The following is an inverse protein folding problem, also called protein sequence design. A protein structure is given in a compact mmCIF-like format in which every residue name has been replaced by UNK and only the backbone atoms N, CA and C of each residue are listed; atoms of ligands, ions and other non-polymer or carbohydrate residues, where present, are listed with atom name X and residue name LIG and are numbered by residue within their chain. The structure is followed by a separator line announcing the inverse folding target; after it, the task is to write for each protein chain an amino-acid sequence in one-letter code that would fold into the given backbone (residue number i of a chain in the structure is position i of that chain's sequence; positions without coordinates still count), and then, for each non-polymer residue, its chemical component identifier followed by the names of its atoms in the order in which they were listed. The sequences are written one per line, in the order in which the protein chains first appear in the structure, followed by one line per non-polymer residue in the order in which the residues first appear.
data_IF_041366678246
#
_entry.id   IF_041366678246
#
_cell.length_a   1.000
_cell.length_b   1.000
_cell.length_c   1.000
_cell.angle_alpha   90.00
_cell.angle_beta   90.00
_cell.angle_gamma   90.00
#
_symmetry.space_group_name_H-M   'P 1'
#
loop_
_entity.id
_entity.type
_entity.pdbx_description
1 polymer ?
#
# COMPACT_ATOMS: atom_id res chain seq x y z
N UNK A 1 -7.44 -8.96 53.84
CA UNK A 1 -7.04 -9.52 52.76
C UNK A 1 -7.41 -9.42 51.32
N UNK A 2 -8.74 -9.09 50.83
CA UNK A 2 -9.03 -9.02 49.70
C UNK A 2 -8.47 -7.63 48.77
N UNK A 3 -8.15 -6.82 49.66
CA UNK A 3 -7.29 -5.60 48.94
C UNK A 3 -5.72 -5.56 48.28
N UNK A 4 -5.18 -6.05 49.36
CA UNK A 4 -4.22 -6.71 48.86
C UNK A 4 -3.66 -8.09 47.28
N UNK A 5 -4.91 -8.98 47.33
CA UNK A 5 -4.37 -9.67 46.34
C UNK A 5 -5.38 -9.31 45.07
N UNK A 6 -6.61 -7.78 45.13
CA UNK A 6 -6.61 -6.94 44.10
C UNK A 6 -5.60 -6.31 43.66
N UNK A 7 -4.37 -5.41 44.34
CA UNK A 7 -3.74 -5.13 43.69
C UNK A 7 -2.38 -5.48 43.30
N UNK A 8 -2.36 -6.86 44.09
CA UNK A 8 -1.50 -7.75 42.60
C UNK A 8 -2.23 -7.94 41.48
N UNK A 9 -3.51 -8.27 41.43
CA UNK A 9 -3.65 -8.71 40.10
C UNK A 9 -3.89 -7.23 39.30
N UNK A 10 -4.33 -6.23 39.72
CA UNK A 10 -4.06 -4.94 39.15
C UNK A 10 -2.63 -4.63 38.20
N UNK A 11 -1.92 -4.95 39.49
CA UNK A 11 0.27 -5.05 38.73
C UNK A 11 0.06 -6.03 38.13
N UNK A 12 0.09 -6.97 38.24
CA UNK A 12 0.29 -7.95 37.30
C UNK A 12 -0.43 -7.93 36.01
N UNK A 13 -2.17 -7.75 35.90
CA UNK A 13 -1.79 -7.35 34.71
C UNK A 13 -1.54 -5.86 33.68
N UNK A 14 -1.62 -5.05 34.36
CA UNK A 14 -0.15 -3.97 34.17
C UNK A 14 0.61 -4.14 33.48
N UNK A 15 1.59 -4.89 34.19
CA UNK A 15 2.70 -5.66 33.57
C UNK A 15 2.43 -6.69 32.23
N UNK A 16 1.56 -7.17 32.50
CA UNK A 16 1.34 -8.01 31.09
C UNK A 16 0.76 -7.09 29.93
N UNK A 17 -0.22 -6.28 30.16
CA UNK A 17 -0.13 -5.32 28.91
C UNK A 17 1.29 -4.24 28.60
N UNK A 18 1.88 -4.22 29.49
CA UNK A 18 3.48 -3.85 29.26
C UNK A 18 4.16 -4.53 28.35
N UNK A 19 3.67 -5.46 28.65
CA UNK A 19 4.92 -6.70 27.73
C UNK A 19 4.43 -7.09 26.52
N UNK A 20 2.94 -7.13 26.22
CA UNK A 20 1.83 -6.89 25.20
C UNK A 20 2.61 -5.58 24.46
N UNK A 21 2.46 -4.48 24.77
CA UNK A 21 2.60 -3.22 24.33
C UNK A 21 4.11 -3.59 23.34
N UNK A 22 5.11 -3.75 24.43
CA UNK A 22 6.15 -3.89 24.29
C UNK A 22 6.68 -4.48 22.83
N UNK A 23 5.65 -6.30 23.20
CA UNK A 23 5.80 -7.29 21.59
C UNK A 23 4.99 -6.37 20.69
N UNK A 24 4.30 -5.88 20.87
CA UNK A 24 3.55 -5.52 19.39
C UNK A 24 4.07 -4.07 18.69
N UNK A 25 4.82 -3.31 19.85
CA UNK A 25 5.95 -1.94 19.28
C UNK A 25 6.88 -3.05 18.55
N UNK A 26 7.89 -3.95 19.12
CA UNK A 26 8.59 -4.91 18.44
C UNK A 26 8.38 -5.51 17.69
N UNK A 27 7.34 -6.30 17.37
CA UNK A 27 6.89 -7.05 16.07
C UNK A 27 6.63 -5.71 15.02
N UNK A 28 6.05 -4.66 15.29
CA UNK A 28 6.16 -4.00 14.04
C UNK A 28 6.91 -3.00 13.45
N UNK A 29 7.82 -2.88 14.46
CA UNK A 29 9.84 -2.33 13.80
C UNK A 29 10.37 -3.48 13.48
N UNK A 30 10.43 -5.16 13.70
CA UNK A 30 11.22 -5.78 13.21
C UNK A 30 10.84 -6.58 11.86
N UNK A 31 10.64 -6.62 10.88
CA UNK A 31 10.25 -7.87 9.65
C UNK A 31 10.77 -9.37 10.00
N UNK A 32 12.13 -9.03 10.64
CA UNK A 32 12.40 -10.35 10.79
C UNK A 32 11.65 -11.25 11.93
N UNK A 33 11.17 -10.93 12.94
CA UNK A 33 9.95 -11.45 13.73
C UNK A 33 8.99 -11.96 13.40
N UNK A 34 8.06 -11.15 12.36
CA UNK A 34 7.27 -11.47 11.21
C UNK A 34 7.31 -12.63 10.79
N UNK A 35 8.77 -12.72 10.20
CA UNK A 35 8.69 -13.71 9.01
C UNK A 35 9.32 -15.42 10.04
N UNK A 36 9.61 -15.01 11.42
CA UNK A 36 10.04 -15.92 12.14
C UNK A 36 8.34 -16.73 13.00
N UNK A 37 7.65 -15.82 12.91
CA UNK A 37 6.11 -16.27 13.39
C UNK A 37 5.55 -17.16 12.45
N UNK A 38 5.73 -16.01 11.00
CA UNK A 38 5.27 -16.95 9.61
C UNK A 38 6.12 -18.20 9.51
N UNK A 39 7.37 -18.19 9.49
CA UNK A 39 8.03 -19.55 9.95
C UNK A 39 7.14 -20.94 10.08
N UNK A 40 7.09 -20.17 11.61
CA UNK A 40 6.71 -21.49 12.65
C UNK A 40 5.04 -21.89 12.47
N UNK A 41 4.49 -21.44 11.46
CA UNK A 41 3.04 -21.47 11.02
C UNK A 41 2.30 -20.78 11.65
N UNK A 42 2.49 -19.80 13.13
CA UNK A 42 1.72 -18.94 13.91
C UNK A 42 1.31 -17.72 12.97
N UNK A 43 0.26 -17.67 12.67
CA UNK A 43 -0.65 -16.36 11.81
C UNK A 43 -0.69 -15.47 12.78
N UNK A 44 -0.40 -14.06 12.85
CA UNK A 44 -0.65 -13.09 13.72
C UNK A 44 -1.07 -12.11 13.12
N UNK A 45 -2.05 -12.73 11.80
CA UNK A 45 -3.09 -11.72 10.44
C UNK A 45 -3.98 -10.24 11.21
N UNK A 46 -4.26 -10.36 12.54
CA UNK A 46 -4.95 -8.99 13.48
C UNK A 46 -3.96 -8.02 13.52
N UNK A 47 -2.76 -8.55 13.39
CA UNK A 47 -1.21 -7.35 13.61
C UNK A 47 -0.89 -6.88 12.90
N UNK A 48 -1.46 -7.58 11.33
CA UNK A 48 -1.01 -7.13 9.94
C UNK A 48 -1.01 -5.84 9.70
N UNK A 49 -2.35 -5.37 9.87
CA UNK A 49 -2.89 -3.88 10.24
C UNK A 49 -2.00 -2.53 10.66
N UNK A 50 -1.16 -3.35 11.96
CA UNK A 50 -0.45 -2.42 12.66
C UNK A 50 0.81 -2.04 12.18
N UNK A 51 1.42 -2.96 11.26
CA UNK A 51 3.07 -2.61 11.02
C UNK A 51 2.84 -2.09 9.80
N UNK A 52 4.60 -1.17 9.83
CA UNK A 52 4.65 -0.53 8.63
C UNK A 52 5.58 -1.76 7.86
N UNK A 53 4.97 -1.95 6.78
CA UNK A 53 5.65 -2.65 6.27
C UNK A 53 6.29 -2.63 4.56
N UNK A 54 6.15 -1.23 4.62
CA UNK A 54 6.48 -0.55 2.96
C UNK A 54 7.74 -0.19 2.72
N UNK A 55 8.66 -0.40 4.28
CA UNK A 55 10.27 0.17 4.05
C UNK A 55 10.87 -0.37 3.31
N UNK A 56 12.09 0.58 2.61
CA UNK A 56 13.05 -0.34 2.04
C UNK A 56 14.28 -0.36 2.66
N UNK A 57 14.92 -1.65 1.45
CA UNK A 57 16.60 -1.44 2.30
C UNK A 57 17.41 -0.18 2.07
N UNK A 58 18.33 -0.36 2.54
CA UNK A 58 19.53 1.09 2.14
C UNK A 58 20.35 0.11 1.35
N UNK A 59 19.99 1.14 -0.16
CA UNK A 59 20.92 1.09 -0.91
C UNK A 59 22.08 0.37 -1.43
N UNK A 60 22.27 -0.72 -2.14
CA UNK A 60 23.30 -1.96 -1.96
C UNK A 60 22.79 -2.82 -1.37
N UNK A 61 22.15 -3.03 -0.69
CA UNK A 61 21.38 -3.94 0.52
C UNK A 61 20.14 -4.67 -0.20
N UNK A 62 19.71 -6.11 -0.15
CA UNK A 62 18.76 -6.36 -1.19
C UNK A 62 18.59 -8.07 -0.62
N UNK A 63 17.43 -8.19 -1.12
CA UNK A 63 16.96 -9.87 -0.89
C UNK A 63 17.31 -10.41 -2.10
N UNK A 64 17.88 -11.76 -2.27
CA UNK A 64 17.72 -12.55 -3.37
C UNK A 64 16.91 -13.02 -3.62
N UNK A 65 15.53 -13.06 -4.60
CA UNK A 65 14.86 -14.24 -4.87
C UNK A 65 15.63 -15.42 -5.84
N UNK A 66 14.96 -17.02 -4.90
CA UNK A 66 15.67 -17.90 -5.26
C UNK A 66 14.85 -19.00 -5.36
N UNK A 67 14.57 -19.78 -6.03
CA UNK A 67 13.84 -20.84 -6.23
C UNK A 67 14.05 -22.15 -5.53
N UNK A 68 13.49 -23.28 -4.85
CA UNK A 68 13.80 -24.74 -4.01
C UNK A 68 14.66 -25.09 -4.31
N UNK A 69 15.47 -25.17 -5.15
CA UNK A 69 16.55 -25.46 -5.91
C UNK A 69 17.93 -24.50 -5.66
N UNK A 70 17.83 -23.14 -5.36
CA UNK A 70 18.43 -22.56 -4.98
C UNK A 70 19.27 -21.43 -5.84
N UNK A 71 18.35 -21.73 -7.47
CA UNK A 71 18.98 -20.78 -8.12
C UNK A 71 18.23 -19.75 -8.58
N UNK A 72 18.74 -18.30 -8.35
CA UNK A 72 18.93 -16.96 -8.22
C UNK A 72 17.96 -16.81 -9.44
N UNK A 73 16.46 -16.13 -8.97
CA UNK A 73 15.57 -15.99 -10.59
C UNK A 73 15.43 -14.04 -10.00
N UNK A 74 15.76 -13.30 -8.93
CA UNK A 74 15.86 -12.08 -9.01
C UNK A 74 16.07 -11.28 -7.88
N UNK A 75 16.58 -10.22 -7.49
CA UNK A 75 16.80 -9.26 -6.43
C UNK A 75 15.98 -8.10 -6.24
N UNK A 76 15.56 -7.83 -5.21
CA UNK A 76 15.05 -6.55 -4.91
C UNK A 76 15.85 -5.91 -3.56
N UNK A 77 15.69 -4.43 -3.43
CA UNK A 77 16.44 -3.12 -2.50
C UNK A 77 14.82 -3.55 -1.51
N UNK A 78 14.07 -4.44 -1.18
CA UNK A 78 13.00 -4.35 -0.55
C UNK A 78 13.23 -5.50 0.55
N UNK A 79 12.60 -4.83 2.04
CA UNK A 79 12.36 -6.16 3.12
C UNK A 79 11.01 -7.11 2.46
N UNK A 80 11.63 -8.66 2.44
CA UNK A 80 10.66 -9.57 1.60
C UNK A 80 9.67 -10.22 2.71
N UNK A 81 8.50 -10.88 2.79
CA UNK A 81 8.12 -11.71 3.67
C UNK A 81 7.66 -12.53 3.60
N UNK A 82 7.29 -13.94 4.13
CA UNK A 82 6.45 -14.96 3.65
C UNK A 82 5.63 -14.92 3.22
N UNK A 83 5.01 -15.00 2.12
CA UNK A 83 4.04 -15.13 1.51
C UNK A 83 4.04 -13.86 0.03
N UNK A 84 4.89 -13.20 0.02
CA UNK A 84 5.08 -12.28 -0.92
C UNK A 84 5.14 -12.97 -1.76
N UNK A 85 4.71 -12.38 -3.31
CA UNK A 85 5.16 -12.89 -4.78
C UNK A 85 5.30 -12.07 -6.05
N UNK A 86 5.98 -13.26 -6.85
CA UNK A 86 6.89 -12.49 -8.16
C UNK A 86 6.22 -13.11 -9.14
N UNK A 87 5.85 -12.14 -10.31
CA UNK A 87 5.52 -12.73 -11.60
C UNK A 87 6.69 -11.93 -12.01
N UNK A 88 7.58 -12.87 -12.82
CA UNK A 88 8.57 -12.53 -13.24
C UNK A 88 8.50 -12.16 -14.79
N UNK A 89 9.69 -11.66 -15.70
CA UNK A 89 9.03 -11.36 -16.83
C UNK A 89 9.01 -12.22 -17.72
N UNK A 90 9.25 -13.42 -18.03
CA UNK A 90 8.77 -14.63 -18.65
C UNK A 90 7.02 -15.25 -17.70
N UNK A 91 6.75 -14.45 -17.13
CA UNK A 91 5.56 -14.94 -16.36
C UNK A 91 5.45 -15.99 -15.70
N UNK A 92 6.16 -16.46 -14.91
CA UNK A 92 6.40 -17.57 -13.83
C UNK A 92 6.23 -16.65 -12.63
N UNK A 93 5.32 -17.54 -12.19
CA UNK A 93 4.61 -16.28 -10.99
C UNK A 93 5.22 -17.59 -9.58
N UNK A 94 6.25 -16.87 -8.89
CA UNK A 94 6.97 -17.63 -7.47
C UNK A 94 5.87 -16.80 -6.42
N UNK A 95 6.05 -18.24 -4.97
CA UNK A 95 5.59 -17.62 -3.95
C UNK A 95 6.46 -17.60 -3.14
N UNK A 96 6.94 -16.71 -2.01
CA UNK A 96 7.77 -16.38 -0.83
C UNK A 96 7.54 -17.70 0.19
N UNK A 97 8.21 -18.78 0.39
CA UNK A 97 7.95 -19.73 1.39
C UNK A 97 8.45 -19.94 2.72
N UNK A 98 9.75 -19.47 2.70
CA UNK A 98 10.98 -19.21 3.24
C UNK A 98 12.06 -18.01 3.30
N UNK A 99 12.36 -17.46 4.56
CA UNK A 99 12.92 -16.20 4.57
C UNK A 99 14.31 -16.73 4.92
N UNK A 100 15.46 -16.74 4.69
CA UNK A 100 16.99 -17.05 5.36
C UNK A 100 17.84 -15.34 5.47
N UNK A 101 17.31 -14.96 6.90
CA UNK A 101 17.63 -13.80 7.21
C UNK A 101 18.64 -13.07 6.84
N UNK A 102 20.04 -14.10 7.77
CA UNK A 102 21.56 -14.00 7.78
C UNK A 102 21.42 -13.90 6.34
N UNK A 103 21.06 -14.16 5.47
CA UNK A 103 21.60 -13.97 3.70
C UNK A 103 20.73 -13.15 2.99
N UNK A 104 19.83 -12.82 3.19
CA UNK A 104 18.78 -11.82 2.99
C UNK A 104 18.62 -12.80 1.55
N UNK A 105 17.84 -13.70 2.16
CA UNK A 105 17.38 -15.08 0.80
C UNK A 105 16.23 -15.11 1.19
N UNK A 106 15.27 -15.10 -0.04
CA UNK A 106 14.01 -15.55 0.15
C UNK A 106 13.76 -17.07 -1.05
N UNK A 107 13.29 -17.90 -0.22
CA UNK A 107 13.53 -19.26 -1.02
C UNK A 107 12.03 -19.13 -1.52
N UNK A 108 11.64 -18.99 -3.02
CA UNK A 108 10.42 -18.92 -3.33
C UNK A 108 9.77 -20.43 -4.50
N UNK A 109 8.55 -20.94 -4.27
CA UNK A 109 8.07 -22.13 -5.32
C UNK A 109 7.31 -21.03 -6.38
N UNK A 110 7.19 -22.15 -7.22
CA UNK A 110 6.60 -22.02 -8.39
C UNK A 110 5.15 -22.47 -8.32
N UNK A 111 4.44 -21.51 -8.48
CA UNK A 111 2.93 -21.39 -8.32
C UNK A 111 2.50 -21.80 -9.15
N UNK A 112 2.67 -21.18 -10.61
CA UNK A 112 2.27 -21.43 -12.05
C UNK A 112 2.75 -20.51 -12.66
N UNK A 113 2.33 -20.38 -14.56
CA UNK A 113 2.37 -19.04 -15.24
C UNK A 113 1.13 -18.42 -15.56
N UNK A 114 1.56 -17.05 -15.45
CA UNK A 114 0.25 -16.31 -15.48
C UNK A 114 0.09 -16.21 -17.36
N UNK A 115 -1.25 -16.55 -16.98
CA UNK A 115 -1.96 -16.13 -18.24
C UNK A 115 -2.25 -15.06 -18.62
N UNK A 116 -1.29 -13.96 -19.29
CA UNK A 116 -1.90 -12.46 -19.84
C UNK A 116 -2.04 -12.13 -20.57
N UNK A 117 -3.48 -12.05 -21.05
CA UNK A 117 -4.30 -11.99 -22.01
C UNK A 117 -4.29 -10.74 -22.80
N UNK A 118 -3.60 -10.76 -23.73
CA UNK A 118 -4.05 -9.54 -25.05
C UNK A 118 -5.72 -8.82 -25.09
N UNK A 119 -5.43 -7.79 -24.72
CA UNK A 119 -6.96 -7.23 -25.44
C UNK A 119 -7.25 -6.42 -26.35
N UNK A 120 -7.92 -6.73 -27.38
CA UNK A 120 -7.74 -6.18 -28.87
C UNK A 120 -8.51 -4.60 -28.98
N UNK A 121 -8.94 -4.27 -27.77
CA UNK A 121 -9.14 -2.75 -27.63
C UNK A 121 -7.95 -2.12 -27.15
N UNK A 122 -6.69 -2.59 -27.62
CA UNK A 122 -5.61 -2.03 -26.96
C UNK A 122 -4.78 -1.45 -28.73
N UNK A 123 -5.21 -2.38 -29.28
CA UNK A 123 -4.93 -2.23 -30.84
C UNK A 123 -6.06 -1.04 -31.55
N UNK A 124 -7.42 -1.47 -31.19
CA UNK A 124 -8.09 -0.03 -31.98
C UNK A 124 -8.49 0.88 -30.85
N UNK A 125 -8.74 2.12 -31.99
CA UNK A 125 -8.84 3.54 -31.48
C UNK A 125 -7.59 4.25 -31.39
N UNK A 126 -7.42 5.45 -31.82
CA UNK A 126 -6.51 5.99 -31.10
C UNK A 126 -6.60 6.03 -29.48
N UNK A 127 -6.26 5.73 -28.39
CA UNK A 127 -6.00 6.45 -27.43
C UNK A 127 -6.51 7.62 -27.25
N UNK A 128 -6.14 8.81 -27.62
CA UNK A 128 -6.31 9.65 -27.42
C UNK A 128 -7.71 10.54 -27.60
N UNK A 129 -8.83 9.19 -28.25
CA UNK A 129 -10.23 9.89 -28.18
C UNK A 129 -10.99 9.35 -27.13
N UNK A 130 -10.47 8.20 -26.57
CA UNK A 130 -11.02 7.60 -25.34
C UNK A 130 -10.80 8.32 -24.12
N UNK A 131 -9.69 9.04 -24.24
CA UNK A 131 -9.41 9.73 -23.42
C UNK A 131 -9.81 11.15 -23.01
N UNK A 132 -9.83 11.44 -23.94
CA UNK A 132 -10.69 12.86 -24.10
C UNK A 132 -12.03 12.63 -23.49
N UNK A 133 -12.82 12.25 -23.68
CA UNK A 133 -14.61 12.30 -23.10
C UNK A 133 -14.30 11.96 -21.93
N UNK A 134 -13.31 11.43 -21.11
CA UNK A 134 -13.25 11.28 -20.14
C UNK A 134 -11.81 11.99 -19.10
N UNK A 135 -11.51 13.42 -19.59
CA UNK A 135 -10.86 13.92 -18.97
C UNK A 135 -9.30 12.99 -17.87
N UNK A 136 -8.96 12.22 -19.09
CA UNK A 136 -8.19 11.33 -18.57
C UNK A 136 -6.75 11.57 -17.85
N UNK A 137 -6.95 11.78 -16.33
CA UNK A 137 -6.12 12.59 -15.80
C UNK A 137 -5.18 11.33 -14.99
N UNK A 138 -3.80 11.45 -14.82
CA UNK A 138 -3.02 10.40 -14.65
C UNK A 138 -2.05 11.26 -13.76
N UNK A 139 -2.63 10.98 -11.92
CA UNK A 139 -1.42 11.46 -11.28
C UNK A 139 0.02 10.69 -10.73
N UNK A 140 0.96 11.75 -11.30
CA UNK A 140 2.34 11.63 -11.00
C UNK A 140 3.03 12.09 -9.76
N UNK A 141 3.82 11.30 -8.78
CA UNK A 141 4.08 11.53 -7.76
C UNK A 141 5.89 10.39 -7.55
N UNK A 142 6.45 11.28 -6.01
CA UNK A 142 7.30 10.66 -6.06
C UNK A 142 7.68 10.25 -4.25
N UNK A 143 7.61 9.21 -3.67
CA UNK A 143 7.15 9.47 -2.30
C UNK A 143 8.66 9.55 -1.72
N UNK A 144 9.61 8.75 -2.25
CA UNK A 144 11.30 9.08 -2.20
C UNK A 144 11.73 10.12 -2.67
N UNK A 145 11.98 11.04 -2.55
CA UNK A 145 12.24 12.45 -3.11
C UNK A 145 13.79 12.26 -3.74
N UNK A 146 14.44 11.76 -2.90
CA UNK A 146 15.92 11.28 -2.42
C UNK A 146 16.60 10.82 -3.51
N UNK A 147 15.96 10.19 -4.17
CA UNK A 147 16.43 8.80 -4.86
C UNK A 147 17.76 9.10 -6.32
N UNK A 148 18.41 8.88 -5.87
CA UNK A 148 19.35 9.41 -7.44
C UNK A 148 20.15 7.94 -7.72
N UNK A 149 20.61 8.18 -9.30
CA UNK A 149 21.30 7.21 -10.15
C UNK A 149 22.61 7.99 -10.31
N UNK A 150 23.56 6.78 -9.24
CA UNK A 150 25.36 6.96 -8.89
C UNK A 150 25.93 7.26 -10.23
N UNK A 151 25.69 6.41 -11.23
CA UNK A 151 26.22 7.12 -13.03
C UNK A 151 26.51 8.47 -13.60
N UNK A 152 25.18 8.87 -13.22
CA UNK A 152 25.01 10.35 -13.51
C UNK A 152 24.80 11.69 -12.81
N UNK A 153 24.30 11.14 -11.64
CA UNK A 153 23.66 11.97 -10.42
C UNK A 153 25.07 12.09 -9.09
N UNK A 154 26.03 11.42 -9.80
CA UNK A 154 27.14 11.27 -8.40
C UNK A 154 26.93 10.59 -6.92
N UNK A 155 25.75 10.13 -6.93
CA UNK A 155 25.28 9.80 -5.51
C UNK A 155 24.11 9.08 -5.18
N UNK A 156 23.58 7.86 -4.89
CA UNK A 156 22.26 7.13 -4.57
C UNK A 156 21.12 7.98 -4.17
N UNK A 157 21.72 9.39 -3.24
CA UNK A 157 20.68 9.82 -2.81
C UNK A 157 20.94 11.69 -2.42
N UNK A 158 19.85 11.96 -2.99
CA UNK A 158 20.10 13.58 -2.82
C UNK A 158 18.68 13.82 -2.15
N UNK A 159 18.97 14.73 -0.54
CA UNK A 159 17.46 14.61 0.07
C UNK A 159 16.90 15.76 -0.68
N UNK A 160 15.68 15.15 -0.99
CA UNK A 160 14.56 16.48 -1.55
C UNK A 160 14.72 16.64 -2.64
N UNK A 161 16.03 16.55 -3.48
CA UNK A 161 16.91 16.67 -4.67
C UNK A 161 16.78 15.78 -5.72
N UNK A 162 16.72 14.59 -5.62
CA UNK A 162 17.18 13.19 -6.01
C UNK A 162 16.85 13.36 -8.07
N UNK A 163 17.80 12.50 -8.36
CA UNK A 163 17.62 12.00 -9.70
C UNK A 163 16.22 11.62 -10.02
N UNK A 164 15.24 11.23 -9.47
CA UNK A 164 13.89 10.28 -9.90
C UNK A 164 12.98 11.61 -10.16
N UNK A 165 13.39 12.64 -9.75
CA UNK A 165 12.60 13.80 -9.67
C UNK A 165 12.27 14.14 -11.34
N UNK A 166 13.41 13.59 -11.94
CA UNK A 166 13.80 13.88 -13.43
C UNK A 166 13.28 12.81 -13.93
N UNK A 167 13.02 11.75 -13.76
CA UNK A 167 12.45 10.52 -13.96
C UNK A 167 11.04 10.98 -14.43
N UNK A 168 10.37 10.99 -13.07
CA UNK A 168 9.51 11.31 -12.74
C UNK A 168 8.63 12.50 -13.92
N UNK A 169 9.04 13.23 -14.20
CA UNK A 169 8.79 14.66 -15.10
C UNK A 169 9.03 13.87 -16.19
N UNK A 170 9.95 13.49 -16.98
CA UNK A 170 9.99 12.95 -18.40
C UNK A 170 8.78 11.56 -18.44
N UNK A 171 8.54 10.86 -17.45
CA UNK A 171 7.09 10.21 -17.21
C UNK A 171 6.07 11.51 -17.53
N UNK A 172 5.86 11.88 -16.86
CA UNK A 172 4.65 12.97 -17.02
C UNK A 172 4.54 13.99 -17.97
N UNK A 173 5.44 14.00 -18.80
CA UNK A 173 5.61 14.54 -19.71
C UNK A 173 4.99 13.81 -20.64
N UNK A 174 5.84 12.93 -21.23
CA UNK A 174 5.77 11.93 -22.19
C UNK A 174 4.51 11.34 -22.04
N UNK A 175 3.72 11.07 -21.34
CA UNK A 175 2.06 11.05 -20.92
C UNK A 175 1.59 11.95 -22.16
N UNK A 176 1.94 13.08 -21.50
CA UNK A 176 1.37 14.86 -22.26
C UNK A 176 1.65 14.58 -23.82
N UNK A 177 2.72 14.07 -23.92
CA UNK A 177 2.67 14.42 -25.45
C UNK A 177 1.55 13.16 -26.08
N UNK A 178 1.49 12.10 -25.15
CA UNK A 178 0.71 10.69 -25.89
C UNK A 178 -1.06 11.60 -25.56
N UNK A 179 -1.16 12.52 -24.86
CA UNK A 179 -2.23 13.40 -24.77
C UNK A 179 -3.43 12.84 -23.93
N UNK A 180 -2.71 12.15 -23.02
CA UNK A 180 -3.26 12.42 -21.60
C UNK A 180 -2.35 13.35 -20.33
N UNK A 181 -3.62 14.12 -19.59
CA UNK A 181 -3.20 15.07 -18.78
C UNK A 181 -2.65 14.37 -17.56
N UNK A 182 -1.06 14.43 -17.86
CA UNK A 182 -0.47 14.22 -16.42
C UNK A 182 -0.29 15.24 -15.40
N UNK A 183 -0.73 14.63 -13.96
CA UNK A 183 -0.77 15.92 -13.14
C UNK A 183 0.14 15.71 -12.18
N UNK A 184 1.82 15.84 -12.67
CA UNK A 184 3.01 15.42 -11.40
C UNK A 184 2.97 16.30 -10.12
N UNK A 185 3.34 15.88 -9.06
CA UNK A 185 3.86 16.58 -7.89
C UNK A 185 5.04 16.14 -7.33
N UNK A 186 6.10 17.35 -7.31
CA UNK A 186 7.15 17.39 -6.53
C UNK A 186 6.93 17.90 -4.88
N UNK A 187 6.36 17.59 -4.65
CA UNK A 187 6.23 17.42 -3.14
C UNK A 187 7.41 16.68 -2.34
N UNK A 188 7.67 17.86 -1.71
CA UNK A 188 9.35 16.43 -0.97
C UNK A 188 8.75 15.77 0.51
N UNK A 189 9.61 14.34 0.62
CA UNK A 189 9.03 13.36 1.37
C UNK A 189 9.77 13.14 2.58
N UNK A 190 11.26 13.59 2.27
CA UNK A 190 12.18 13.23 3.34
C UNK A 190 11.74 13.64 5.04
N UNK A 191 12.45 13.10 6.09
CA UNK A 191 14.00 12.14 4.98
C UNK A 191 13.38 10.60 4.76
N UNK A 192 14.11 9.87 3.70
CA UNK A 192 14.18 8.95 3.18
C UNK A 192 13.74 7.71 4.47
N UNK A 193 12.73 7.28 4.96
CA UNK A 193 12.22 6.71 6.10
C UNK A 193 10.55 5.62 5.64
N UNK A 194 10.46 4.94 6.40
CA UNK A 194 9.01 4.39 6.59
C UNK A 194 7.77 5.50 6.90
N UNK A 195 8.27 6.52 7.47
CA UNK A 195 7.52 7.45 7.21
C UNK A 195 6.98 8.46 5.99
N UNK A 196 8.47 8.58 5.09
CA UNK A 196 7.91 9.24 4.02
C UNK A 196 6.33 8.98 3.14
N UNK A 197 5.94 7.12 3.01
CA UNK A 197 4.86 6.74 3.02
C UNK A 197 3.61 7.82 3.49
N UNK A 198 3.81 8.12 4.63
CA UNK A 198 2.85 8.64 5.52
C UNK A 198 2.41 10.15 4.75
N UNK A 199 3.61 10.74 5.16
CA UNK A 199 3.94 11.78 4.25
C UNK A 199 3.71 12.16 2.68
N UNK A 200 3.62 11.47 2.13
CA UNK A 200 3.59 11.43 0.23
C UNK A 200 2.02 10.85 0.72
N UNK A 201 1.36 9.92 1.24
CA UNK A 201 0.00 10.11 1.37
C UNK A 201 -0.72 11.50 1.11
N UNK A 202 -0.20 12.23 1.66
CA UNK A 202 -1.17 14.15 1.66
C UNK A 202 -1.03 14.38 0.10
N UNK A 203 0.39 14.03 -0.54
CA UNK A 203 0.43 14.45 -1.83
C UNK A 203 -0.36 13.58 -2.70
N UNK A 204 -0.42 12.43 -2.89
CA UNK A 204 -1.50 11.44 -3.60
C UNK A 204 -2.62 11.79 -3.44
N UNK A 205 -3.15 12.31 -2.03
CA UNK A 205 -4.63 12.43 -1.59
C UNK A 205 -4.93 14.00 -2.44
N UNK A 206 -4.40 14.83 -2.70
CA UNK A 206 -4.40 15.85 -3.10
C UNK A 206 -3.99 15.71 -4.60
N UNK A 207 -3.96 15.05 -5.28
CA UNK A 207 -3.57 14.76 -6.74
C UNK A 207 -5.30 13.91 -7.35
N UNK A 208 -5.58 13.08 -6.04
CA UNK A 208 -6.71 12.22 -6.01
C UNK A 208 -8.04 13.35 -6.09
N UNK A 209 -8.16 14.78 -5.89
CA UNK A 209 -9.23 15.55 -5.99
C UNK A 209 -9.16 15.88 -7.46
N UNK A 210 -8.39 15.64 -8.18
CA UNK A 210 -8.63 16.14 -9.64
C UNK A 210 -9.26 14.77 -10.61
N UNK A 211 -9.46 14.07 -9.91
CA UNK A 211 -10.31 12.27 -10.27
C UNK A 211 -9.51 12.06 -11.50
N UNK A 212 -8.09 11.92 -10.90
CA UNK A 212 -7.40 10.93 -11.77
C UNK A 212 -7.78 9.59 -11.90
N UNK A 213 -7.31 9.19 -13.18
CA UNK A 213 -7.68 7.64 -13.63
C UNK A 213 -7.11 6.44 -12.70
N UNK A 214 -5.67 7.03 -12.50
CA UNK A 214 -4.54 6.20 -12.18
C UNK A 214 -3.32 7.00 -11.19
N UNK A 215 -3.17 6.65 -10.61
CA UNK A 215 -2.01 7.05 -9.66
C UNK A 215 -1.18 6.27 -9.97
N UNK A 216 0.18 7.07 -10.10
CA UNK A 216 1.45 6.43 -10.46
C UNK A 216 2.76 6.96 -8.74
N UNK A 217 3.07 6.18 -8.62
CA UNK A 217 4.51 6.40 -7.42
C UNK A 217 5.68 6.27 -8.47
N UNK A 218 6.53 7.32 -8.72
CA UNK A 218 7.66 6.55 -9.44
C UNK A 218 9.03 6.49 -8.86
N UNK A 219 9.65 5.32 -8.23
CA UNK A 219 10.49 5.14 -7.51
C UNK A 219 11.68 4.74 -8.53
N UNK A 220 12.89 4.21 -8.25
CA UNK A 220 14.28 3.63 -8.63
C UNK A 220 14.89 2.46 -7.58
N UNK A 221 14.86 0.99 -7.81
CA UNK A 221 15.02 0.13 -7.21
C UNK A 221 16.62 0.75 -6.21
N UNK A 222 17.09 -0.27 -5.25
CA UNK A 222 18.18 -0.24 -5.01
C UNK A 222 19.21 -1.10 -4.35
N UNK A 223 19.18 -2.24 -5.91
CA UNK A 223 20.15 -3.43 -5.67
C UNK A 223 21.35 -2.88 -6.68
N UNK A 224 22.36 -3.89 -6.00
CA UNK A 224 23.72 -3.09 -6.55
C UNK A 224 23.76 -3.38 -8.42
N UNK A 225 23.51 -4.33 -8.74
CA UNK A 225 23.76 -5.50 -9.48
C UNK A 225 22.69 -4.59 -10.76
N UNK A 226 22.99 -3.50 -11.70
CA UNK A 226 22.35 -3.09 -12.69
C UNK A 226 21.52 -3.72 -13.83
N UNK A 227 22.17 -4.71 -13.89
CA UNK A 227 22.07 -6.19 -14.69
C UNK A 227 20.71 -6.66 -14.80
N UNK A 228 20.12 -6.85 -13.76
CA UNK A 228 18.65 -7.20 -13.35
C UNK A 228 17.70 -5.83 -14.41
N UNK A 229 18.06 -4.98 -14.04
CA UNK A 229 17.34 -3.67 -14.86
C UNK A 229 17.97 -3.41 -16.09
N UNK A 230 18.72 -3.70 -16.83
CA UNK A 230 19.28 -3.73 -17.96
C UNK A 230 18.50 -4.18 -19.53
N UNK A 231 17.76 -3.48 -20.30
CA UNK A 231 17.03 -3.34 -21.59
C UNK A 231 17.87 -2.32 -22.53
N UNK A 232 17.19 -2.81 -23.88
CA UNK A 232 17.44 -1.44 -24.94
C UNK A 232 16.28 -1.18 -25.10
N UNK A 233 15.86 -0.01 -25.26
CA UNK A 233 14.70 0.84 -25.94
C UNK A 233 15.34 1.47 -26.96
N UNK A 234 14.65 1.06 -28.19
CA UNK A 234 14.82 1.77 -29.90
C UNK A 234 16.12 1.48 -29.85
N UNK A 235 16.79 0.63 -29.35
CA UNK A 235 18.90 0.15 -29.81
C UNK A 235 19.20 1.22 -28.61
N UNK A 236 18.68 1.87 -28.00
CA UNK A 236 19.87 2.66 -26.79
C UNK A 236 19.74 1.76 -25.47
N UNK A 237 20.46 2.01 -24.34
CA UNK A 237 20.69 1.23 -22.94
C UNK A 237 19.24 1.97 -22.72
N UNK A 238 18.43 1.58 -22.44
CA UNK A 238 17.25 1.84 -21.06
C UNK A 238 17.58 1.27 -19.95
N UNK A 239 16.16 1.10 -19.27
CA UNK A 239 16.33 0.25 -17.92
C UNK A 239 15.05 -0.54 -18.11
N UNK A 240 15.18 -1.70 -17.85
CA UNK A 240 13.44 -2.54 -17.22
C UNK A 240 12.24 -1.48 -16.08
N UNK A 241 11.04 -1.86 -16.55
CA UNK A 241 10.36 -1.17 -15.23
C UNK A 241 9.77 -2.34 -14.36
N UNK A 242 10.37 -2.58 -12.65
CA UNK A 242 9.46 -3.32 -12.10
C UNK A 242 7.59 -3.01 -11.77
N UNK A 243 7.07 -3.36 -11.70
CA UNK A 243 5.78 -2.87 -11.20
C UNK A 243 5.75 -3.71 -9.70
N UNK A 244 5.00 -2.21 -8.94
CA UNK A 244 4.56 -3.26 -7.39
C UNK A 244 3.02 -2.85 -7.05
N UNK A 245 2.88 -3.97 -6.64
CA UNK A 245 1.58 -3.83 -5.99
C UNK A 245 1.61 -4.60 -4.52
N UNK A 246 0.85 -3.61 -3.63
CA UNK A 246 0.47 -3.88 -2.29
C UNK A 246 -0.17 -5.00 -1.82
N UNK A 247 0.08 -5.77 -0.93
CA UNK A 247 -0.93 -7.11 -0.22
C UNK A 247 -1.73 -6.65 0.43
N UNK A 248 -1.68 -5.54 0.96
CA UNK A 248 -2.31 -4.93 2.29
C UNK A 248 -3.15 -3.88 2.08
N UNK A 249 -3.46 -3.36 0.92
CA UNK A 249 -4.56 -2.36 0.28
C UNK A 249 -5.67 -3.20 -0.15
N UNK A 250 -6.65 -2.57 0.18
CA UNK A 250 -8.17 -3.07 0.20
C UNK A 250 -8.28 -2.99 -1.46
N UNK A 251 -7.86 -2.58 -2.23
CA UNK A 251 -8.07 -2.54 -3.66
C UNK A 251 -6.83 -2.99 -4.27
N UNK A 252 -6.24 -4.46 -3.55
CA UNK A 252 -5.45 -4.75 -4.64
C UNK A 252 -6.00 -5.76 -5.65
N UNK A 253 -6.84 -6.23 -5.90
CA UNK A 253 -7.21 -7.04 -6.62
C UNK A 253 -7.25 -6.36 -8.51
N UNK A 254 -7.81 -5.07 -8.07
CA UNK A 254 -7.92 -3.85 -8.87
C UNK A 254 -6.94 -3.63 -9.61
N UNK A 255 -5.88 -2.74 -8.74
CA UNK A 255 -4.31 -2.89 -8.70
C UNK A 255 -3.50 -3.56 -9.16
N UNK A 256 -3.43 -5.38 -9.08
CA UNK A 256 -3.12 -6.20 -9.54
C UNK A 256 -3.50 -6.48 -11.21
N UNK A 257 -4.71 -6.14 -11.04
CA UNK A 257 -5.53 -6.17 -12.23
C UNK A 257 -5.04 -5.37 -13.25
N UNK A 258 -4.78 -4.03 -13.02
CA UNK A 258 -4.35 -2.70 -13.67
C UNK A 258 -2.93 -2.97 -13.61
N UNK A 259 -1.79 -3.88 -12.88
CA UNK A 259 -0.37 -4.58 -12.72
C UNK A 259 -0.28 -5.23 -14.31
N UNK A 260 -1.06 -6.74 -14.06
CA UNK A 260 -1.38 -7.59 -15.10
C UNK A 260 -2.01 -6.98 -16.68
N UNK A 261 -2.65 -5.99 -16.47
CA UNK A 261 -3.36 -5.69 -17.99
C UNK A 261 -1.38 -4.27 -18.38
N UNK A 262 -1.20 -4.05 -18.17
CA UNK A 262 0.10 -2.95 -18.18
C UNK A 262 1.24 -4.20 -18.52
N UNK A 263 1.88 -5.32 -17.87
CA UNK A 263 2.47 -6.49 -18.34
C UNK A 263 2.13 -7.08 -20.01
N UNK A 264 0.57 -7.13 -19.64
CA UNK A 264 0.19 -7.83 -20.59
C UNK A 264 0.29 -7.09 -22.10
N UNK A 265 0.11 -5.97 -21.96
CA UNK A 265 0.54 -4.91 -23.37
C UNK A 265 2.06 -4.93 -23.58
N UNK A 266 2.65 -4.89 -22.55
CA UNK A 266 4.21 -4.63 -23.12
C UNK A 266 5.06 -5.81 -23.25
N UNK A 267 4.73 -7.07 -22.48
CA UNK A 267 5.00 -8.23 -22.98
C UNK A 267 4.61 -8.52 -24.42
N UNK A 268 3.76 -7.87 -24.89
CA UNK A 268 3.33 -8.04 -26.91
C UNK A 268 4.26 -6.89 -27.43
N UNK A 269 4.37 -5.53 -27.25
CA UNK A 269 4.52 -4.46 -27.53
C UNK A 269 5.83 -4.11 -27.41
N UNK A 270 6.71 -4.52 -26.38
CA UNK A 270 7.79 -3.74 -25.61
C UNK A 270 8.63 -5.21 -25.48
N UNK A 271 8.60 -6.30 -25.75
CA UNK A 271 9.21 -6.97 -25.17
C UNK A 271 10.56 -7.18 -23.99
N UNK A 272 10.73 -7.33 -22.62
CA UNK A 272 11.37 -6.95 -21.85
C UNK A 272 11.55 -5.68 -21.33
N UNK A 273 10.84 -5.04 -21.47
CA UNK A 273 10.51 -3.61 -20.87
C UNK A 273 9.76 -3.59 -19.62
N UNK A 274 9.08 -4.35 -19.00
CA UNK A 274 8.23 -4.81 -17.98
C UNK A 274 9.32 -5.94 -17.43
N UNK A 275 10.23 -5.73 -16.17
CA UNK A 275 10.69 -6.71 -15.26
C UNK A 275 9.95 -7.54 -14.72
N UNK A 276 8.54 -7.52 -14.37
CA UNK A 276 8.00 -8.32 -13.82
C UNK A 276 6.56 -7.03 -12.43
N UNK A 277 5.96 -8.32 -11.89
CA UNK A 277 5.33 -7.79 -11.14
C UNK A 277 5.87 -8.17 -9.43
N UNK A 278 6.17 -7.33 -8.67
CA UNK A 278 6.03 -7.74 -7.27
C UNK A 278 5.31 -7.63 -6.40
N UNK A 279 4.27 -8.35 -5.54
CA UNK A 279 3.06 -8.63 -4.87
C UNK A 279 3.83 -8.34 -3.51
N UNK A 280 4.33 -7.09 -2.54
CA UNK A 280 5.24 -7.24 -0.96
C UNK A 280 3.70 -6.97 -0.15
N UNK A 281 4.39 -7.18 0.75
CA UNK A 281 3.74 -6.70 1.88
C UNK A 281 3.81 -5.57 2.32
N UNK A 282 2.76 -4.24 2.27
CA UNK A 282 2.91 -3.21 2.26
C UNK A 282 1.78 -2.37 1.43
N UNK A 283 1.24 -1.01 1.90
CA UNK A 283 0.39 -0.52 1.28
C UNK A 283 0.77 0.04 -0.45
N UNK A 284 1.98 1.51 -0.17
CA UNK A 284 2.43 2.13 -1.15
C UNK A 284 1.43 2.90 -0.90
N UNK A 285 0.54 3.88 -0.78
CA UNK A 285 -0.44 4.21 -0.63
C UNK A 285 -1.54 3.76 -1.57
N UNK A 286 -2.11 2.80 -2.34
CA UNK A 286 -2.55 2.11 -3.13
C UNK A 286 -3.89 1.46 -2.09
N UNK A 287 -4.10 2.01 -0.93
CA UNK A 287 -5.53 1.84 -0.96
C UNK A 287 -6.83 3.30 -0.67
N UNK A 288 -5.81 3.94 -1.87
CA UNK A 288 -6.47 5.41 -1.90
C UNK A 288 -7.27 5.39 -3.01
N UNK A 289 -7.19 4.09 -4.08
CA UNK A 289 -7.85 4.34 -4.74
C UNK A 289 -7.64 3.28 -5.90
N UNK A 290 -8.44 2.59 -6.88
CA UNK A 290 -8.21 1.42 -7.89
C UNK A 290 -7.03 2.19 -8.64
N UNK A 291 -6.45 1.60 -9.64
CA UNK A 291 -5.81 1.89 -10.66
C UNK A 291 -4.20 2.76 -9.78
N UNK A 292 -3.94 2.53 -8.71
CA UNK A 292 -3.24 2.80 -8.00
C UNK A 292 -1.80 1.86 -8.04
N UNK A 293 -0.48 2.63 -8.17
CA UNK A 293 0.61 1.41 -8.45
C UNK A 293 2.34 1.88 -8.38
N UNK A 294 2.72 1.87 -7.77
CA UNK A 294 4.42 2.41 -7.53
C UNK A 294 5.25 1.24 -8.90
N UNK A 295 6.16 1.82 -9.69
CA UNK A 295 6.61 1.90 -10.99
C UNK A 295 8.52 1.98 -9.90
N UNK A 296 8.91 1.03 -10.27
CA UNK A 296 11.02 1.13 -10.08
C UNK A 296 11.30 0.67 -11.64
N UNK A 297 11.89 2.07 -12.03
CA UNK A 297 12.63 2.25 -13.01
C UNK A 297 13.88 2.07 -12.67
N UNK A 298 14.50 1.13 -12.79
CA UNK A 298 15.57 0.63 -13.40
C UNK A 298 16.32 0.51 -11.62
N UNK A 299 17.47 0.53 -11.45
CA UNK A 299 18.31 0.91 -10.02
C UNK A 299 18.82 1.82 -10.16
N UNK A 300 19.09 2.03 -8.16
CA UNK A 300 20.37 3.29 -8.33
C UNK A 300 22.00 3.42 -9.68
N UNK A 301 22.20 1.81 -9.60
CA UNK A 301 23.64 1.92 -10.60
C UNK A 301 23.43 1.68 -12.23
N UNK A 302 22.03 2.00 -12.59
CA UNK A 302 21.46 2.29 -13.70
C UNK A 302 22.19 4.16 -13.70
N UNK A 303 22.46 4.09 -15.03
CA UNK A 303 22.48 6.05 -15.51
C UNK A 303 21.06 6.28 -15.20
N UNK A 304 20.58 7.55 -14.63
CA UNK A 304 19.59 8.21 -14.68
C UNK A 304 19.02 8.70 -16.67
N UNK A 305 19.65 8.25 -17.21
CA UNK A 305 19.49 8.76 -19.01
C UNK A 305 18.70 7.35 -19.57
N UNK A 306 19.69 6.40 -18.84
CA UNK A 306 18.74 4.70 -18.99
C UNK A 306 17.29 4.53 -18.69
N UNK A 307 17.35 5.10 -17.27
CA UNK A 307 15.75 5.21 -16.56
C UNK A 307 15.18 6.23 -17.45
N UNK A 308 15.12 7.26 -17.83
CA UNK A 308 13.95 8.03 -18.56
C UNK A 308 13.96 7.54 -19.69
N UNK A 309 14.81 6.82 -20.57
CA UNK A 309 14.46 5.90 -21.57
C UNK A 309 13.52 5.28 -21.56
N UNK A 310 13.77 4.14 -20.83
CA UNK A 310 12.69 3.15 -19.99
C UNK A 310 11.62 3.89 -19.60
N UNK A 311 11.37 4.47 -19.07
CA UNK A 311 10.29 5.27 -18.54
C UNK A 311 9.00 6.11 -19.89
N UNK A 312 10.04 6.77 -20.35
CA UNK A 312 9.41 7.73 -21.14
C UNK A 312 9.28 6.16 -22.50
N UNK A 313 9.04 4.98 -23.29
CA UNK A 313 8.82 3.84 -23.78
C UNK A 313 8.08 3.64 -23.12
N UNK A 314 7.78 3.54 -22.00
CA UNK A 314 6.75 2.88 -20.88
C UNK A 314 5.40 3.67 -20.79
N UNK A 315 5.87 5.19 -20.65
CA UNK A 315 4.84 6.13 -20.87
C UNK A 315 4.05 6.10 -22.38
N UNK A 316 4.43 5.82 -23.34
CA UNK A 316 3.95 5.39 -24.90
C UNK A 316 3.29 4.49 -24.92
N UNK A 317 3.10 3.74 -24.03
CA UNK A 317 1.98 2.55 -23.87
C UNK A 317 1.07 2.83 -23.03
N UNK A 318 1.13 3.54 -22.18
CA UNK A 318 -0.14 3.63 -20.89
C UNK A 318 -1.49 4.24 -21.52
N UNK A 319 -1.74 5.11 -22.12
CA UNK A 319 -2.70 5.67 -22.49
C UNK A 319 -3.28 4.45 -23.82
N UNK A 320 -2.94 3.44 -24.03
CA UNK A 320 -3.59 2.63 -24.55
C UNK A 320 -4.38 1.36 -23.70
N UNK A 321 -3.88 0.97 -22.83
CA UNK A 321 -4.35 0.55 -21.82
C UNK A 321 -5.16 1.25 -20.71
N UNK A 322 -5.19 2.29 -20.29
CA UNK A 322 -5.99 3.28 -19.04
C UNK A 322 -7.50 3.49 -19.91
N UNK A 323 -7.15 4.04 -21.63
CA UNK A 323 -8.14 4.16 -22.47
C UNK A 323 -8.88 3.24 -23.16
N UNK A 324 -8.64 1.87 -23.01
CA UNK A 324 -9.15 1.11 -23.28
C UNK A 324 -10.27 0.03 -21.71
N UNK A 325 -9.67 0.86 -20.66
CA UNK A 325 -10.77 0.19 -19.27
C UNK A 325 -11.42 1.11 -19.10
N UNK A 326 -11.80 1.90 -19.79
CA UNK A 326 -12.94 3.15 -19.20
C UNK A 326 -14.25 2.50 -19.55
N UNK A 327 -14.76 1.67 -19.97
CA UNK A 327 -16.14 0.86 -19.69
C UNK A 327 -16.19 0.31 -18.28
N UNK A 328 -17.37 0.26 -17.89
CA UNK A 328 -18.08 -0.48 -16.58
C UNK A 328 -17.86 -1.74 -16.62
N UNK A 329 -16.44 -2.57 -16.71
CA UNK A 329 -16.43 -4.25 -16.78
C UNK A 329 -15.19 -4.84 -15.79
N UNK A 330 -15.74 -4.85 -14.73
CA UNK A 330 -15.90 -5.75 -13.11
C UNK A 330 -15.92 -7.08 -14.49
N UNK A 331 -14.49 -7.19 -14.27
CA UNK A 331 -13.99 -8.31 -14.35
C UNK A 331 -14.62 -10.08 -15.03
N UNK A 332 -14.31 -10.49 -15.88
CA UNK A 332 -15.46 -12.01 -15.55
C UNK A 332 -14.80 -12.68 -14.79
N UNK A 333 -15.55 -13.21 -13.31
CA UNK A 333 -15.29 -13.79 -12.26
C UNK A 333 -15.94 -13.33 -10.64
N UNK A 334 -16.23 -11.93 -10.59
CA UNK A 334 -16.93 -11.72 -9.78
C UNK A 334 -17.88 -12.23 -9.12
N UNK A 335 -18.05 -13.36 -8.53
CA UNK A 335 -19.26 -13.60 -7.52
C UNK A 335 -19.72 -12.80 -6.97
N UNK A 336 -20.81 -12.06 -7.44
CA UNK A 336 -21.52 -10.60 -6.42
C UNK A 336 -21.78 -11.23 -5.09
N UNK A 337 -20.73 -11.20 -4.10
CA UNK A 337 -20.99 -12.30 -2.68
C UNK A 337 -20.10 -12.59 -1.78
N UNK A 338 -19.41 -11.02 -1.10
CA UNK A 338 -18.75 -11.41 -0.05
C UNK A 338 -19.24 -10.08 0.50
N UNK A 339 -19.68 -10.69 1.51
CA UNK A 339 -20.45 -9.88 2.88
C UNK A 339 -19.42 -8.80 3.52
N UNK A 340 -19.70 -7.66 3.63
CA UNK A 340 -19.40 -6.66 4.94
C UNK A 340 -18.48 -7.43 5.43
N UNK A 341 -17.30 -8.22 6.37
CA UNK A 341 -16.64 -8.94 6.92
C UNK A 341 -15.25 -8.24 6.96
N UNK A 342 -15.11 -7.08 7.39
CA UNK A 342 -13.93 -6.14 8.05
C UNK A 342 -14.36 -5.28 8.93
N UNK A 343 -15.29 -4.35 8.30
CA UNK A 343 -15.32 -2.89 9.37
C UNK A 343 -15.92 -2.98 10.21
N UNK A 344 -16.83 -3.98 10.85
CA UNK A 344 -18.19 -4.03 11.72
C UNK A 344 -17.30 -5.22 12.67
N UNK A 345 -15.86 -5.50 12.07
CA UNK A 345 -15.52 -6.85 13.53
C UNK A 345 -14.65 -5.48 13.56
N UNK A 346 -13.87 -4.62 13.24
CA UNK A 346 -12.46 -3.77 13.56
C UNK A 346 -13.54 -2.87 14.48
N UNK A 347 -14.42 -2.37 14.00
CA UNK A 347 -14.94 -1.49 14.81
C UNK A 347 -15.79 -2.61 16.08
N UNK A 348 -16.38 -2.96 16.29
CA UNK A 348 -16.61 -3.83 17.34
C UNK A 348 -15.37 -4.57 17.92
N UNK A 349 -14.57 -5.02 18.00
CA UNK A 349 -12.88 -4.63 18.92
C UNK A 349 -12.68 -3.65 19.11
N UNK A 350 -12.35 -2.72 18.60
CA UNK A 350 -12.47 -0.98 18.56
C UNK A 350 -13.09 -0.89 19.95
N UNK A 351 -14.57 -0.99 19.55
CA UNK A 351 -15.79 -1.03 20.73
C UNK A 351 -15.31 -2.00 22.24
N UNK A 352 -15.10 -3.19 22.09
CA UNK A 352 -15.03 -3.97 22.98
C UNK A 352 -13.60 -3.89 23.68
N UNK A 353 -12.82 -3.44 22.77
CA UNK A 353 -11.30 -2.87 23.64
C UNK A 353 -11.54 -1.68 24.62
N UNK A 354 -12.46 -0.60 24.35
CA UNK A 354 -12.66 0.35 24.73
C UNK A 354 -13.69 0.29 25.75
N UNK A 355 -14.29 -0.59 25.76
CA UNK A 355 -15.75 -0.82 27.05
C UNK A 355 -14.51 -1.74 27.73
N UNK A 356 -13.86 -3.08 27.55
CA UNK A 356 -13.01 -3.51 28.17
C UNK A 356 -12.19 -2.77 29.21
N UNK A 357 -11.46 -1.65 28.82
CA UNK A 357 -10.87 -0.69 28.68
C UNK A 357 -11.13 0.12 29.79
N UNK A 358 -12.25 1.17 29.23
CA UNK A 358 -12.77 1.95 30.33
C UNK A 358 -13.72 1.40 30.98
N UNK A 359 -14.32 -0.16 31.31
CA UNK A 359 -14.54 -0.76 32.10
C UNK A 359 -13.79 -1.39 33.41
N UNK A 360 -12.64 -1.25 32.86
CA UNK A 360 -10.64 -1.82 33.98
C UNK A 360 -10.94 -0.28 34.18
N UNK A 361 -10.58 0.62 33.96
CA UNK A 361 -10.33 1.62 34.53
C UNK A 361 -11.30 1.90 35.56
N UNK A 362 -12.63 2.07 35.40
CA UNK A 362 -13.60 2.44 36.47
C UNK A 362 -13.36 1.48 37.53
N UNK A 363 -13.38 0.34 37.35
CA UNK A 363 -13.26 -0.95 38.36
C UNK A 363 -11.67 -0.90 39.11
N UNK A 364 -10.90 -0.26 38.42
CA UNK A 364 -9.39 0.14 38.78
C UNK A 364 -9.51 1.17 39.68
N UNK A 365 -10.09 2.82 39.15
CA UNK A 365 -10.33 3.90 40.05
C UNK A 365 -11.30 4.17 41.04
N UNK A 366 -12.26 2.91 41.23
CA UNK A 366 -13.31 3.04 42.13
C UNK A 366 -13.05 2.14 43.47
N UNK A 367 -12.22 1.28 42.95
CA UNK A 367 -11.90 -0.27 43.51
C UNK A 367 -13.43 -1.31 44.16
N UNK A 368 -14.06 -1.28 43.52
CA UNK A 368 -15.67 -2.25 43.61
C UNK A 368 -16.43 -1.74 41.77
N UNK A 369 -17.26 -2.84 42.12
CA UNK A 369 -18.17 -3.05 41.21
C UNK A 369 -19.25 -2.06 40.61
N UNK A 370 -19.98 -1.60 42.37
CA UNK A 370 -20.52 -0.73 42.63
C UNK A 370 -20.20 0.53 42.56
N UNK A 371 -18.84 0.55 43.34
CA UNK A 371 -18.44 2.54 42.82
C UNK A 371 -18.23 2.37 41.10
N UNK A 372 -17.70 1.81 40.57
CA UNK A 372 -17.61 1.62 39.13
C UNK A 372 -19.00 1.93 38.14
N UNK A 373 -20.48 0.96 38.83
CA UNK A 373 -21.79 1.63 38.20
C UNK A 373 -22.19 2.75 39.01
N UNK A 374 -21.62 3.47 39.87
CA UNK A 374 -22.33 5.19 40.30
C UNK A 374 -21.74 6.07 39.72
N UNK A 375 -20.05 5.74 39.35
CA UNK A 375 -19.35 6.62 38.48
C UNK A 375 -19.71 6.58 37.29
N UNK A 376 -20.46 5.65 36.72
CA UNK A 376 -20.66 5.44 34.76
C UNK A 376 -21.99 6.08 35.04
N UNK A 377 -23.21 5.75 36.11
CA UNK A 377 -24.47 6.89 36.02
C UNK A 377 -24.27 8.29 36.42
N UNK A 378 -23.45 8.73 36.87
CA UNK A 378 -22.83 10.25 37.01
C UNK A 378 -22.84 10.74 35.89
N UNK A 379 -21.64 10.55 35.50
CA UNK A 379 -21.23 10.67 33.98
C UNK A 379 -22.51 10.86 32.52
N UNK A 380 -23.27 9.82 33.38
CA UNK A 380 -24.58 9.81 32.08
C UNK A 380 -25.39 10.69 32.76
N UNK A 381 -25.65 11.35 34.13
CA UNK A 381 -26.32 12.43 34.19
C UNK A 381 -25.28 13.38 34.10
N UNK A 382 -24.17 13.67 34.01
CA UNK A 382 -23.77 15.13 34.06
C UNK A 382 -23.47 15.34 31.74
N UNK A 383 -23.99 14.10 30.94
CA UNK A 383 -24.04 14.29 29.72
C UNK A 383 -25.82 14.30 29.83
N UNK A 384 -26.54 13.55 30.64
CA UNK A 384 -28.11 14.50 30.15
C UNK A 384 -28.37 15.84 30.08
N UNK A 385 -27.36 16.40 31.00
CA UNK A 385 -27.66 17.73 31.53
C UNK A 385 -27.24 18.63 30.47
N UNK A 386 -26.24 18.07 29.93
CA UNK A 386 -25.36 18.73 28.61
C UNK A 386 -26.30 18.88 27.24
N UNK A 387 -26.99 17.46 26.93
CA UNK A 387 -27.66 17.55 25.71
C UNK A 387 -29.51 18.02 26.01
N UNK A 388 -29.53 18.66 26.92
CA UNK A 388 -30.78 19.37 27.12
C UNK A 388 -31.93 18.56 27.52
N UNK A 389 -33.36 19.14 28.10
CA UNK A 389 -34.61 18.51 28.52
C UNK A 389 -35.55 17.97 26.61
N UNK A 390 -35.49 16.44 26.73
CA UNK A 390 -36.71 16.16 25.90
C UNK A 390 -37.63 16.63 25.71
N UNK A 391 -38.76 17.61 25.26
CA UNK A 391 -40.05 17.98 25.16
C UNK A 391 -40.78 17.21 24.89
N UNK A 392 -41.44 16.40 25.61
CA UNK A 392 -42.55 15.31 25.21
C UNK A 392 -43.39 16.69 25.56
N UNK A 393 -44.05 17.11 24.06
CA UNK A 393 -45.36 17.63 23.82
C UNK A 393 -46.28 16.62 24.82
N UNK A 394 -47.45 17.33 26.01
CA UNK A 394 -48.18 16.57 26.17
C UNK A 394 -49.26 17.25 25.70
N UNK A 395 -50.05 16.95 24.29
CA UNK A 395 -51.05 16.86 24.27
C UNK A 395 -52.43 16.63 24.75
N UNK A 396 -52.72 17.04 25.84
CA UNK A 396 -54.32 17.41 25.93
C UNK A 396 -54.26 18.21 27.00
N UNK A 397 -55.56 19.41 26.75
CA UNK A 397 -56.13 19.79 27.08
C UNK A 397 -56.68 21.18 26.62
N UNK A 398 -57.51 21.46 25.70
CA UNK A 398 -58.36 22.32 25.99
C UNK A 398 -59.67 21.88 25.18
N UNK A 399 -60.78 21.60 25.73
CA UNK A 399 -62.17 21.60 25.90
C UNK A 399 -63.18 21.43 26.80
N UNK A 400 -62.77 23.08 27.34
CA UNK A 400 -64.04 23.28 28.08
C UNK A 400 -63.81 24.97 28.72
N UNK A 401 -64.36 26.00 27.22
CA UNK A 401 -65.32 26.80 27.95
C UNK A 401 -65.54 27.95 26.92
N UNK A 402 -66.68 27.52 26.35
CA UNK A 402 -67.62 28.50 24.97
C UNK A 402 -68.80 27.56 25.66
N UNK A 403 -69.53 28.31 26.53
CA UNK A 403 -70.46 28.40 26.89
C UNK A 403 -71.76 28.40 28.46
N UNK A 404 -71.23 29.66 28.21
CA UNK A 404 -72.82 30.42 28.69
C UNK A 404 -72.20 32.28 28.91
#
# INVERSE_FOLDING_TARGET
MRKNTFNRFVFVLGVIFLLVGGFLFYYEKNPQVYNAFAQSGIKLSFLDALGSWEREMDCGTYFSLVDETGKELDQISRFVFIGDEFILEDNSRYKVIKIEQQQNKAIAQLVGKEELVWREEWSEVPATTKIAENQGRVGVYMTHTDESYIPTDGTASKPGNGGILKVGNVFANNLKEQGVNALISFNKHDPHDANAYHRSRKTAAQLLKNNPIALVDVHRDGIPDSKFYKTEVKGLPGTKIRLVVGRQNPHMEANLAFAKNLKAYFDKTSPGLVKGIFMGKGNYNQDLGPRAILIEVGTHTNSRTAAERGVEHFAEGIPRVIGAITGPEVAPGVKKGLERTGTGKSILWLFILAIIGGGSFLFLSTGSLQGSWAKLSQLGKEFANYLGPKKIEAEFEKKSEAKQ
#
